data_IF_104483758511
#
_entry.id   IF_104483758511
#
_cell.length_a   1.000
_cell.length_b   1.000
_cell.length_c   1.000
_cell.angle_alpha   90.00
_cell.angle_beta   90.00
_cell.angle_gamma   90.00
#
_symmetry.space_group_name_H-M   'P 1'
#
loop_
_entity.id
_entity.type
_entity.pdbx_description
1 polymer ?
#
# COMPACT_ATOMS: atom_id res chain seq x y z
N UNK A 1 24.03 14.29 -27.91
CA UNK A 1 23.89 13.19 -27.13
C UNK A 1 22.65 13.22 -26.15
N UNK A 2 22.15 12.15 -26.79
CA UNK A 2 20.79 11.66 -25.72
C UNK A 2 21.06 11.04 -24.42
N UNK A 3 19.90 12.16 -23.28
CA UNK A 3 20.55 11.97 -22.19
C UNK A 3 19.25 10.74 -21.89
N UNK A 4 20.16 9.47 -21.83
CA UNK A 4 19.74 8.31 -21.34
C UNK A 4 19.46 7.88 -19.60
N UNK A 5 19.03 9.02 -19.18
CA UNK A 5 18.73 8.59 -17.85
C UNK A 5 17.29 8.58 -17.87
N UNK A 6 17.03 7.04 -18.30
CA UNK A 6 15.91 5.88 -17.71
C UNK A 6 16.16 5.99 -16.27
N UNK A 7 15.28 6.22 -15.96
CA UNK A 7 15.38 5.65 -14.22
C UNK A 7 15.21 4.49 -13.61
N UNK A 8 15.81 3.36 -13.57
CA UNK A 8 14.89 1.97 -13.43
C UNK A 8 14.66 2.21 -11.98
N UNK A 9 13.06 2.68 -11.91
CA UNK A 9 12.35 2.92 -10.61
C UNK A 9 12.70 1.38 -9.84
N UNK A 10 13.19 1.06 -9.03
CA UNK A 10 13.99 -0.39 -8.25
C UNK A 10 12.59 -0.77 -8.23
N UNK A 11 11.98 -1.75 -9.24
CA UNK A 11 10.92 -3.09 -9.00
C UNK A 11 11.11 -3.62 -7.35
N UNK A 12 10.71 -3.36 -6.89
CA UNK A 12 10.62 -3.66 -5.17
C UNK A 12 9.83 -5.36 -5.94
N UNK A 13 10.70 -6.45 -5.78
CA UNK A 13 10.32 -7.85 -5.37
C UNK A 13 9.09 -8.46 -5.12
N UNK A 14 8.43 -9.45 -5.46
CA UNK A 14 7.75 -9.87 -5.14
C UNK A 14 7.77 -10.98 -4.67
N UNK A 15 6.88 -11.16 -3.01
CA UNK A 15 7.28 -13.14 -2.28
C UNK A 15 6.43 -13.46 -2.67
N UNK A 16 5.88 -14.95 -2.96
CA UNK A 16 4.91 -16.04 -2.53
C UNK A 16 4.75 -16.44 -1.85
N UNK A 17 3.97 -16.63 -0.84
CA UNK A 17 3.41 -16.95 0.47
C UNK A 17 2.63 -17.62 0.65
N UNK A 18 2.40 -18.55 1.55
CA UNK A 18 1.31 -19.50 1.94
C UNK A 18 0.46 -19.23 3.83
N UNK A 19 -0.57 -19.21 3.72
CA UNK A 19 -0.87 -19.08 5.21
C UNK A 19 -1.35 -20.33 5.36
N UNK A 20 -0.98 -21.27 6.64
CA UNK A 20 -1.51 -22.14 7.16
C UNK A 20 -1.70 -22.34 8.57
N UNK A 21 -2.41 -22.69 9.53
CA UNK A 21 -2.45 -23.26 10.81
C UNK A 21 -1.76 -23.55 11.28
N UNK A 22 -1.20 -23.06 12.70
CA UNK A 22 0.24 -24.16 13.13
C UNK A 22 0.17 -25.45 13.85
N UNK A 23 0.82 -26.34 13.62
CA UNK A 23 0.73 -27.88 13.31
C UNK A 23 -0.47 -28.38 12.24
N UNK A 24 -0.72 -27.53 11.39
CA UNK A 24 -1.21 -28.05 10.08
C UNK A 24 -0.08 -27.57 8.51
N UNK A 25 0.29 -28.65 7.93
CA UNK A 25 1.29 -29.05 6.71
C UNK A 25 0.84 -28.70 5.71
N UNK A 26 -0.70 -28.31 5.66
CA UNK A 26 -1.07 -27.79 3.91
C UNK A 26 -1.66 -26.72 4.33
N UNK A 27 -1.22 -25.85 3.46
CA UNK A 27 -1.77 -24.24 2.81
C UNK A 27 -3.32 -23.93 2.87
N UNK A 28 -3.53 -22.94 3.58
CA UNK A 28 -5.20 -22.58 3.29
C UNK A 28 -5.57 -21.67 2.51
N UNK A 29 -4.12 -20.89 2.20
CA UNK A 29 -4.47 -19.58 1.61
C UNK A 29 -3.25 -19.80 0.44
N UNK A 30 -3.17 -19.48 -0.73
CA UNK A 30 -1.03 -18.75 -1.39
C UNK A 30 -1.91 -17.39 -1.81
N UNK A 31 -0.99 -16.79 -1.64
CA UNK A 31 -0.31 -15.30 -2.20
C UNK A 31 0.64 -14.81 -1.98
N UNK A 32 0.48 -13.59 -3.28
CA UNK A 32 2.12 -12.76 -3.20
C UNK A 32 1.92 -11.65 -2.36
N UNK A 33 3.03 -10.57 -2.35
CA UNK A 33 3.32 -9.67 -1.92
C UNK A 33 4.72 -8.99 -2.19
N UNK A 34 4.87 -7.26 -2.16
CA UNK A 34 5.93 -6.98 -2.54
C UNK A 34 6.15 -6.20 -1.16
N UNK A 35 5.43 -6.23 -0.12
CA UNK A 35 5.87 -6.23 1.54
C UNK A 35 6.57 -7.19 1.94
N UNK A 36 6.74 -7.21 3.44
CA UNK A 36 7.04 -8.66 3.98
C UNK A 36 5.89 -9.25 4.61
N UNK A 37 6.28 -10.43 4.49
CA UNK A 37 4.89 -11.75 4.78
C UNK A 37 4.46 -11.22 5.84
N UNK A 38 5.11 -10.98 6.71
CA UNK A 38 4.73 -10.28 8.26
C UNK A 38 3.38 -9.01 8.35
N UNK A 39 4.44 -8.16 7.39
CA UNK A 39 3.51 -6.98 6.97
C UNK A 39 1.95 -7.73 6.46
N UNK A 40 2.09 -8.26 5.40
CA UNK A 40 1.02 -8.91 4.93
C UNK A 40 0.24 -9.49 5.64
N UNK A 41 1.03 -10.59 6.68
CA UNK A 41 -0.22 -11.42 7.50
C UNK A 41 -0.77 -10.28 8.21
N UNK A 42 -0.54 -9.38 8.94
CA UNK A 42 -1.04 -7.97 9.64
C UNK A 42 -2.37 -7.77 9.09
N UNK A 43 -1.86 -7.16 7.49
CA UNK A 43 -2.84 -6.62 6.88
C UNK A 43 -4.02 -7.87 6.61
N UNK A 44 -4.31 -8.79 6.61
CA UNK A 44 -4.97 -10.19 6.37
C UNK A 44 -5.31 -9.95 7.87
N UNK A 45 -4.90 -10.12 8.77
CA UNK A 45 -5.76 -9.94 10.23
C UNK A 45 -6.53 -8.96 10.30
N UNK A 46 -6.16 -7.59 10.23
CA UNK A 46 -7.08 -6.34 10.42
C UNK A 46 -8.19 -6.33 9.17
N UNK A 47 -7.68 -6.73 7.85
CA UNK A 47 -8.91 -6.93 7.33
C UNK A 47 -10.56 -8.07 7.67
N UNK A 48 -9.44 -9.05 8.13
CA UNK A 48 -10.91 -10.08 8.44
C UNK A 48 -11.60 -9.49 9.96
N UNK A 49 -10.86 -8.76 11.02
CA UNK A 49 -11.58 -8.31 11.60
C UNK A 49 -12.08 -6.66 11.38
N UNK A 50 -11.93 -6.33 10.34
CA UNK A 50 -13.03 -5.56 9.57
C UNK A 50 -14.24 -5.99 9.02
N UNK A 51 -14.40 -7.34 9.20
CA UNK A 51 -15.58 -7.81 8.48
C UNK A 51 -15.34 -7.85 6.99
N UNK A 52 -14.14 -7.92 6.81
CA UNK A 52 -13.84 -7.91 4.81
C UNK A 52 -14.29 -9.09 4.29
N UNK A 53 -15.28 -9.47 2.86
CA UNK A 53 -16.06 -10.10 2.32
C UNK A 53 -15.40 -11.72 1.91
N UNK A 54 -14.02 -11.10 1.96
CA UNK A 54 -13.00 -12.11 0.95
C UNK A 54 -13.01 -13.27 1.39
N UNK A 55 -13.23 -14.88 1.13
CA UNK A 55 -13.12 -16.09 2.02
C UNK A 55 -11.87 -16.00 2.73
N UNK A 56 -10.86 -15.71 2.60
CA UNK A 56 -9.69 -16.09 3.23
C UNK A 56 -9.39 -15.26 4.70
N UNK A 57 -10.60 -14.07 4.98
CA UNK A 57 -10.22 -13.24 6.08
C UNK A 57 -11.98 -13.87 6.31
N UNK A 58 -12.76 -14.43 6.23
CA UNK A 58 -13.51 -15.78 6.52
C UNK A 58 -13.02 -17.00 7.29
N UNK A 59 -12.05 -17.12 6.69
CA UNK A 59 -11.47 -18.65 6.90
C UNK A 59 -10.59 -18.42 8.50
N UNK A 60 -9.82 -17.24 8.09
CA UNK A 60 -9.10 -16.35 9.53
C UNK A 60 -10.09 -15.95 10.59
N UNK A 61 -11.37 -15.86 10.22
CA UNK A 61 -11.65 -15.40 11.62
C UNK A 61 -12.41 -16.45 12.44
N UNK A 62 -12.61 -17.94 11.21
CA UNK A 62 -13.00 -18.98 12.21
C UNK A 62 -11.98 -19.43 12.58
N UNK A 63 -10.63 -19.97 11.83
CA UNK A 63 -9.45 -20.25 12.44
C UNK A 63 -9.13 -19.50 13.84
N UNK A 64 -9.75 -18.43 14.56
CA UNK A 64 -9.59 -17.41 15.60
C UNK A 64 -10.01 -17.41 16.09
N UNK A 65 -11.59 -17.67 15.80
CA UNK A 65 -12.97 -18.50 16.97
C UNK A 65 -12.62 -19.75 17.60
N UNK A 66 -12.05 -20.71 16.74
CA UNK A 66 -11.45 -21.99 17.26
C UNK A 66 -10.07 -22.06 18.06
N UNK A 67 -10.05 -20.91 18.30
CA UNK A 67 -8.49 -20.82 19.12
C UNK A 67 -7.06 -20.94 18.54
N UNK A 68 -7.04 -21.00 17.28
CA UNK A 68 -5.93 -21.15 16.16
C UNK A 68 -5.22 -20.35 15.66
N UNK A 69 -3.67 -20.51 15.88
CA UNK A 69 -3.44 -19.33 15.10
C UNK A 69 -2.68 -19.38 13.81
N UNK A 70 -3.13 -18.42 12.59
CA UNK A 70 -2.23 -18.26 11.59
C UNK A 70 -1.06 -17.83 11.15
N UNK A 71 -0.57 -18.69 10.35
CA UNK A 71 0.77 -18.26 10.47
C UNK A 71 0.80 -17.88 8.63
N UNK A 72 2.01 -17.07 8.22
CA UNK A 72 2.31 -16.94 7.02
C UNK A 72 4.07 -17.44 6.80
N UNK A 73 4.45 -17.70 5.69
CA UNK A 73 5.30 -18.42 5.76
C UNK A 73 5.95 -18.19 3.84
N UNK A 74 7.09 -17.49 4.02
CA UNK A 74 7.51 -17.24 1.94
C UNK A 74 7.85 -18.29 1.66
N UNK A 75 7.58 -19.10 0.37
CA UNK A 75 7.80 -19.88 -0.26
C UNK A 75 8.92 -19.82 -0.98
N UNK A 76 8.66 -18.61 -2.24
CA UNK A 76 9.47 -17.65 -3.48
C UNK A 76 9.48 -16.10 -2.84
N UNK A 77 11.14 -15.77 -2.83
CA UNK A 77 11.10 -14.26 -2.83
C UNK A 77 11.80 -13.75 -4.29
N UNK A 78 12.37 -12.60 -3.69
CA UNK A 78 12.60 -12.10 -5.31
C UNK A 78 12.35 -12.16 -6.73
N UNK A 79 11.25 -12.25 -6.76
CA UNK A 79 10.55 -12.44 -7.72
C UNK A 79 10.15 -11.38 -8.46
N UNK A 80 10.37 -11.35 -10.12
CA UNK A 80 9.25 -10.26 -10.53
C UNK A 80 7.92 -10.70 -10.91
N UNK A 81 7.35 -9.66 -11.04
CA UNK A 81 5.63 -9.86 -11.28
C UNK A 81 5.18 -10.99 -11.94
N UNK A 82 5.84 -10.99 -12.83
CA UNK A 82 5.31 -12.00 -14.00
C UNK A 82 5.94 -13.60 -13.28
N UNK A 83 6.92 -13.78 -12.60
CA UNK A 83 7.12 -14.91 -12.11
C UNK A 83 6.67 -14.86 -10.74
N UNK A 84 5.92 -14.24 -10.03
CA UNK A 84 5.08 -14.25 -9.06
C UNK A 84 4.16 -14.62 -9.03
N UNK A 85 3.54 -14.31 -10.01
CA UNK A 85 1.64 -14.40 -10.88
C UNK A 85 2.22 -16.36 -11.35
N UNK A 86 2.73 -16.12 -12.48
CA UNK A 86 3.09 -17.97 -12.59
C UNK A 86 3.10 -18.81 -11.79
N UNK A 87 4.17 -18.72 -10.45
CA UNK A 87 4.54 -19.28 -9.37
C UNK A 87 3.19 -19.67 -8.22
N UNK A 88 2.31 -18.20 -8.32
CA UNK A 88 1.11 -17.96 -7.42
C UNK A 88 -0.06 -19.23 -8.33
N UNK A 89 -0.59 -19.00 -9.84
CA UNK A 89 -0.78 -19.85 -10.19
C UNK A 89 -0.55 -21.49 -9.95
N UNK A 90 0.88 -21.71 -10.42
CA UNK A 90 1.14 -22.95 -10.64
C UNK A 90 0.71 -23.86 -9.16
N UNK A 91 1.35 -22.94 -7.31
CA UNK A 91 1.27 -23.31 -6.32
C UNK A 91 -0.64 -23.73 -6.11
N UNK A 92 -1.64 -23.02 -6.81
CA UNK A 92 -2.97 -23.24 -6.47
C UNK A 92 -3.51 -23.87 -6.96
N UNK A 93 -2.52 -24.50 -8.44
CA UNK A 93 -3.11 -25.51 -9.35
C UNK A 93 -2.93 -26.90 -8.72
N UNK A 94 -1.95 -27.17 -8.19
CA UNK A 94 -1.06 -28.19 -7.20
C UNK A 94 -1.79 -28.12 -6.26
N UNK A 95 -2.32 -27.38 -5.46
CA UNK A 95 -3.05 -27.82 -4.20
C UNK A 95 -4.62 -28.37 -4.62
N UNK A 96 -5.28 -27.72 -5.41
CA UNK A 96 -6.71 -28.02 -6.36
C UNK A 96 -6.65 -29.38 -6.70
N UNK A 97 -5.71 -29.52 -7.50
CA UNK A 97 -5.15 -30.88 -8.55
C UNK A 97 -5.04 -31.98 -7.10
N UNK A 98 -4.69 -31.98 -6.01
CA UNK A 98 -4.83 -32.88 -4.56
C UNK A 98 -5.68 -32.75 -4.46
N UNK A 99 -6.66 -31.73 -4.49
CA UNK A 99 -8.03 -32.14 -3.44
C UNK A 99 -7.90 -31.08 -2.19
N UNK A 100 -7.00 -30.68 -2.19
CA UNK A 100 -6.58 -29.69 -1.02
C UNK A 100 -7.49 -28.40 -0.51
N UNK A 101 -8.54 -28.21 0.00
CA UNK A 101 -9.57 -26.88 0.54
C UNK A 101 -8.79 -25.63 0.68
N UNK A 102 -8.20 -25.17 -0.65
CA UNK A 102 -8.02 -23.64 0.03
C UNK A 102 -8.94 -22.59 -0.52
N UNK A 103 -8.25 -21.37 0.48
CA UNK A 103 -10.00 -20.17 0.35
C UNK A 103 -9.34 -19.37 -0.89
N UNK A 104 -8.26 -19.74 -2.12
CA UNK A 104 -8.28 -19.25 -3.16
C UNK A 104 -9.47 -19.93 -3.50
N UNK A 105 -10.51 -18.02 -3.95
CA UNK A 105 -11.22 -18.05 -5.23
C UNK A 105 -11.25 -18.23 -6.56
N UNK A 106 -9.93 -17.37 -6.92
CA UNK A 106 -9.40 -16.96 -8.36
C UNK A 106 -7.99 -18.33 -8.34
N UNK A 107 -8.18 -18.75 -9.46
CA UNK A 107 -6.84 -19.61 -10.10
C UNK A 107 -5.08 -18.78 -9.63
N UNK A 108 -5.08 -17.50 -9.65
CA UNK A 108 -4.28 -16.48 -8.98
C UNK A 108 -4.27 -15.72 -10.37
N UNK A 109 -2.81 -14.37 -10.14
CA UNK A 109 -2.50 -13.39 -11.53
C UNK A 109 -3.19 -12.40 -11.07
N UNK A 110 -4.45 -12.57 -10.37
CA UNK A 110 -5.52 -11.47 -10.95
C UNK A 110 -5.62 -10.39 -9.35
N UNK A 111 -4.10 -10.54 -8.86
CA UNK A 111 -3.85 -9.38 -7.52
C UNK A 111 -3.56 -7.98 -8.32
N UNK A 112 -4.51 -7.27 -7.70
CA UNK A 112 -4.68 -5.60 -7.85
C UNK A 112 -3.17 -5.32 -7.09
N UNK A 113 -2.23 -6.03 -7.99
CA UNK A 113 -0.84 -5.38 -7.51
C UNK A 113 -0.57 -4.20 -8.68
N UNK A 114 0.24 -3.63 -8.05
CA UNK A 114 0.64 -1.83 -8.22
C UNK A 114 0.15 -1.12 -9.64
N UNK A 115 -1.28 -1.16 -9.57
CA UNK A 115 -1.38 0.03 -10.09
C UNK A 115 -1.08 1.52 -9.99
N UNK A 116 0.22 1.91 -10.29
CA UNK A 116 0.95 2.94 -10.22
C UNK A 116 -0.27 4.24 -10.95
N UNK A 117 -1.15 5.06 -10.34
CA UNK A 117 -2.17 5.16 -11.30
C UNK A 117 -1.40 6.02 -12.28
N UNK A 118 -1.70 6.39 -13.53
CA UNK A 118 -1.27 7.18 -14.65
C UNK A 118 -1.32 8.38 -14.25
N UNK A 119 -0.34 9.54 -14.41
CA UNK A 119 -0.12 10.42 -14.63
C UNK A 119 -1.95 11.42 -14.46
N UNK A 120 -2.38 10.87 -15.77
CA UNK A 120 -3.82 11.30 -15.87
C UNK A 120 -5.14 10.73 -14.42
N UNK A 121 -4.66 9.69 -13.99
CA UNK A 121 -5.69 9.38 -12.81
C UNK A 121 -5.68 10.17 -11.96
N UNK A 122 -4.19 10.71 -11.38
CA UNK A 122 -3.47 11.18 -10.51
C UNK A 122 -4.21 12.72 -10.62
N UNK A 123 -4.39 12.99 -11.67
CA UNK A 123 -4.85 14.60 -12.00
C UNK A 123 -6.03 14.45 -11.64
N UNK A 124 -6.83 13.56 -12.16
CA UNK A 124 -8.38 13.55 -12.52
C UNK A 124 -8.63 13.56 -10.88
N UNK A 125 -8.14 12.53 -10.11
CA UNK A 125 -8.55 12.21 -8.41
C UNK A 125 -7.90 13.63 -7.99
N UNK A 126 -6.79 14.69 -7.84
CA UNK A 126 -6.63 15.62 -7.40
C UNK A 126 -7.50 16.36 -8.17
N UNK A 127 -7.78 16.41 -8.89
CA UNK A 127 -9.23 17.79 -9.56
C UNK A 127 -10.37 17.05 -8.65
N UNK A 128 -11.31 16.05 -8.48
CA UNK A 128 -12.20 15.73 -7.76
C UNK A 128 -11.93 15.91 -6.02
N UNK A 129 -11.22 15.76 -5.75
CA UNK A 129 -10.42 16.14 -4.56
C UNK A 129 -10.37 17.92 -4.13
N UNK A 130 -9.92 18.29 -5.07
CA UNK A 130 -9.93 19.63 -4.58
C UNK A 130 -11.27 20.96 -5.02
N UNK A 131 -11.07 21.56 -3.65
CA UNK A 131 -12.52 22.06 -3.47
C UNK A 131 -13.42 21.65 -2.57
N UNK A 132 -13.47 19.69 -2.49
CA UNK A 132 -13.95 19.16 -2.01
C UNK A 132 -14.41 19.80 -0.34
N UNK A 133 -15.32 20.38 -0.07
CA UNK A 133 -15.45 20.92 1.67
C UNK A 133 -16.00 20.00 2.52
N UNK A 134 -14.83 19.68 3.00
CA UNK A 134 -15.26 18.51 4.67
C UNK A 134 -16.53 19.05 5.48
N UNK A 135 -17.37 18.01 5.85
CA UNK A 135 -18.36 18.44 6.87
C UNK A 135 -17.60 19.13 7.91
N UNK A 136 -18.63 20.00 8.53
CA UNK A 136 -17.75 20.32 10.07
C UNK A 136 -17.68 19.64 10.96
N UNK A 137 -16.80 19.84 12.00
CA UNK A 137 -16.42 18.44 12.58
C UNK A 137 -17.10 19.14 14.00
N UNK A 138 -17.69 18.04 14.62
CA UNK A 138 -18.07 18.01 16.01
C UNK A 138 -17.26 18.69 17.04
N UNK A 139 -17.62 19.52 18.00
CA UNK A 139 -17.40 20.30 19.00
C UNK A 139 -16.13 19.15 19.82
N UNK A 140 -16.35 17.95 20.52
CA UNK A 140 -16.19 16.79 21.36
C UNK A 140 -14.94 16.31 20.34
N UNK A 141 -14.93 15.75 18.90
CA UNK A 141 -13.75 15.12 18.15
C UNK A 141 -12.96 16.54 18.09
N UNK A 142 -13.17 17.61 17.99
CA UNK A 142 -12.57 19.04 18.02
C UNK A 142 -11.44 18.92 19.24
N UNK A 143 -11.98 18.75 20.42
CA UNK A 143 -12.10 18.81 21.99
C UNK A 143 -11.07 17.65 22.09
N UNK A 144 -11.19 16.27 21.50
CA UNK A 144 -10.38 14.79 21.60
C UNK A 144 -9.13 14.98 21.43
N UNK A 145 -9.13 15.60 19.98
CA UNK A 145 -7.70 15.87 19.37
C UNK A 145 -6.63 16.86 19.63
N UNK A 146 -7.54 17.96 20.04
CA UNK A 146 -6.55 19.39 20.91
C UNK A 146 -5.97 18.61 22.06
N UNK A 147 -6.43 17.66 23.09
CA UNK A 147 -6.00 17.04 23.97
C UNK A 147 -5.33 16.40 23.72
N UNK A 148 -5.37 14.95 22.63
CA UNK A 148 -3.55 14.56 22.73
C UNK A 148 -2.96 14.89 22.13
N UNK A 149 -2.94 16.45 21.78
CA UNK A 149 -1.92 17.28 20.97
C UNK A 149 -1.01 17.72 22.45
N UNK A 150 -1.99 18.41 23.58
CA UNK A 150 -1.62 18.93 24.89
C UNK A 150 -0.14 18.19 25.20
N UNK A 151 0.49 18.61 25.37
CA UNK A 151 2.27 18.67 25.76
C UNK A 151 3.06 17.69 24.52
N UNK A 152 2.56 17.74 23.42
CA UNK A 152 3.53 17.35 22.19
C UNK A 152 4.44 18.25 21.96
N UNK A 153 5.80 17.90 22.33
CA UNK A 153 6.57 19.45 22.11
C UNK A 153 8.15 18.46 20.97
N UNK A 154 8.05 19.37 20.10
CA UNK A 154 9.21 19.03 18.99
C UNK A 154 9.94 19.10 19.37
N UNK A 155 11.55 18.41 19.59
CA UNK A 155 13.11 18.57 19.48
C UNK A 155 13.34 19.22 18.72
N UNK A 156 14.38 20.33 19.68
CA UNK A 156 15.03 21.53 18.39
C UNK A 156 15.54 20.92 17.34
N UNK A 157 15.87 19.89 16.82
CA UNK A 157 16.25 19.36 15.71
C UNK A 157 15.24 19.29 14.78
N UNK A 158 13.97 18.80 15.19
CA UNK A 158 12.90 18.35 14.54
C UNK A 158 12.19 19.79 14.58
N UNK A 159 12.21 20.63 14.71
CA UNK A 159 11.73 22.22 14.88
C UNK A 159 12.64 22.79 13.39
N UNK A 160 14.07 22.51 13.75
CA UNK A 160 14.63 23.30 12.83
C UNK A 160 14.13 22.62 11.33
N UNK A 161 14.27 21.56 11.37
CA UNK A 161 14.04 20.39 9.91
C UNK A 161 12.97 21.15 9.86
N UNK A 162 11.90 20.88 9.66
CA UNK A 162 10.50 21.74 9.94
C UNK A 162 10.16 23.17 9.39
N UNK A 163 10.93 24.15 10.24
CA UNK A 163 11.48 25.39 9.66
C UNK A 163 12.30 25.20 8.39
N UNK A 164 13.21 24.93 8.03
CA UNK A 164 14.09 24.72 6.58
C UNK A 164 12.97 24.42 5.42
N UNK A 165 12.47 23.55 5.80
CA UNK A 165 11.56 22.68 4.82
C UNK A 165 10.30 23.49 4.59
N UNK A 166 9.83 24.41 5.70
CA UNK A 166 8.67 25.62 4.82
C UNK A 166 9.54 26.53 4.85
N UNK A 167 10.53 27.32 4.91
CA UNK A 167 11.35 28.18 4.20
C UNK A 167 11.28 27.53 2.71
N UNK A 168 12.19 26.53 2.20
CA UNK A 168 11.96 25.78 1.37
C UNK A 168 10.93 25.68 0.93
N UNK A 169 9.74 25.71 0.67
CA UNK A 169 8.66 25.56 0.02
C UNK A 169 8.01 26.78 -0.07
N UNK A 170 8.13 27.85 0.62
CA UNK A 170 7.59 29.04 0.42
C UNK A 170 8.76 29.71 -0.34
N UNK A 171 9.68 29.90 -0.61
CA UNK A 171 10.86 30.05 -1.87
C UNK A 171 10.47 30.05 -2.93
N UNK A 172 10.58 28.19 -3.48
CA UNK A 172 9.74 27.38 -4.52
C UNK A 172 8.38 27.82 -4.94
N UNK A 173 7.41 28.17 -3.85
CA UNK A 173 6.30 28.82 -4.67
C UNK A 173 6.60 29.84 -5.12
N UNK A 174 7.17 30.96 -4.50
CA UNK A 174 7.62 32.43 -5.02
C UNK A 174 7.97 32.42 -6.29
N UNK A 175 9.04 31.80 -6.25
CA UNK A 175 9.53 31.13 -7.65
C UNK A 175 8.49 30.77 -8.65
N UNK A 176 8.01 29.20 -8.49
CA UNK A 176 6.99 29.40 -9.67
C UNK A 176 6.12 30.64 -9.95
N UNK A 177 5.65 31.21 -8.80
CA UNK A 177 4.49 32.24 -9.25
C UNK A 177 5.33 33.40 -9.98
N UNK A 178 6.84 33.60 -9.57
CA UNK A 178 7.34 34.76 -10.70
C UNK A 178 7.37 34.22 -12.26
N UNK A 179 8.12 32.84 -12.51
CA UNK A 179 7.80 32.40 -13.40
C UNK A 179 6.36 32.49 -14.42
N UNK A 180 5.36 31.76 -13.51
CA UNK A 180 4.31 32.03 -13.92
C UNK A 180 3.96 33.61 -14.67
N UNK A 181 4.53 34.47 -13.74
CA UNK A 181 4.07 36.16 -14.16
C UNK A 181 5.07 36.59 -15.23
N UNK A 182 6.08 35.43 -15.48
CA UNK A 182 6.77 36.35 -16.79
C UNK A 182 6.48 35.83 -17.68
N UNK A 183 5.57 34.88 -18.43
CA UNK A 183 4.52 34.38 -19.50
C UNK A 183 5.83 33.82 -20.58
N UNK A 184 5.33 33.33 -21.65
CA UNK A 184 6.14 32.75 -22.74
C UNK A 184 6.84 33.57 -23.84
N UNK A 185 6.95 34.88 -23.29
CA UNK A 185 7.53 35.95 -24.76
C UNK A 185 8.11 36.58 -24.00
N UNK A 186 9.40 35.93 -24.47
CA UNK A 186 10.78 36.63 -24.45
C UNK A 186 11.60 36.07 -25.64
N UNK A 187 11.60 35.53 -26.52
CA UNK A 187 12.29 34.69 -27.65
C UNK A 187 11.44 35.49 -28.41
N UNK A 188 11.14 35.93 -29.30
CA UNK A 188 11.32 36.62 -30.59
C UNK A 188 11.30 38.25 -30.29
N UNK A 189 12.70 38.68 -30.59
CA UNK A 189 13.31 39.95 -31.64
C UNK A 189 14.44 39.31 -31.82
#
# INVERSE_FOLDING_TARGET
MANTNTATAELRPYTVYVLYVDGISVPSYVGRTVMTVTKRLNAHRNEARKGSPYPVHEWMRRMKEAGKTVQALPVYTALSRTEADAVECFIIAEYRAMHVPIANVADGGSGTAGVIPSAESLKKRSEAQKGRKRPPRNAEWCARISASKLGTTHTEETRRLISERTKAGIAAARARKAAEAAGPDAEAA
#
